data_IF_285801031219
#
_entry.id   IF_285801031219
#
_cell.length_a   1.000
_cell.length_b   1.000
_cell.length_c   1.000
_cell.angle_alpha   90.00
_cell.angle_beta   90.00
_cell.angle_gamma   90.00
#
_symmetry.space_group_name_H-M   'P 1'
#
loop_
_entity.id
_entity.type
_entity.pdbx_description
1 polymer ?
#
# COMPACT_ATOMS: atom_id res chain seq x y z
N UNK A 1 -64.82 -13.96 -4.01
CA UNK A 1 -65.26 -15.34 -4.58
C UNK A 1 -63.95 -16.24 -4.31
N UNK A 2 -63.86 -17.29 -3.60
CA UNK A 2 -62.91 -18.15 -3.22
C UNK A 2 -62.33 -18.85 -4.28
N UNK A 3 -61.70 -19.51 -4.40
CA UNK A 3 -61.00 -20.97 -4.30
C UNK A 3 -59.48 -20.90 -5.04
N UNK A 4 -58.55 -21.10 -3.59
CA UNK A 4 -58.45 -22.68 -2.95
C UNK A 4 -57.89 -23.43 -4.18
N UNK A 5 -56.47 -23.86 -4.34
CA UNK A 5 -55.98 -25.04 -4.66
C UNK A 5 -55.29 -25.42 -3.68
N UNK A 6 -54.96 -26.38 -2.60
CA UNK A 6 -53.91 -26.81 -1.95
C UNK A 6 -53.60 -27.78 -2.37
N UNK A 7 -52.58 -28.21 -2.51
CA UNK A 7 -51.58 -29.71 -2.22
C UNK A 7 -51.16 -29.91 -1.01
N UNK A 8 -51.18 -31.42 -0.55
CA UNK A 8 -50.36 -31.46 0.88
C UNK A 8 -49.51 -32.64 0.72
N UNK A 9 -48.64 -32.19 1.59
CA UNK A 9 -48.02 -33.53 2.20
C UNK A 9 -47.36 -34.75 2.26
N UNK A 10 -46.18 -35.14 1.90
CA UNK A 10 -46.10 -36.43 2.39
C UNK A 10 -44.16 -36.59 3.44
N UNK A 11 -44.25 -36.32 4.47
CA UNK A 11 -43.00 -36.64 5.38
C UNK A 11 -43.12 -38.52 5.03
N UNK A 12 -41.77 -38.48 4.77
CA UNK A 12 -41.34 -40.20 5.58
C UNK A 12 -39.82 -40.13 6.20
N UNK A 13 -39.74 -40.24 6.88
CA UNK A 13 -38.35 -40.42 8.41
C UNK A 13 -38.38 -41.88 8.46
N UNK A 14 -37.39 -42.59 8.17
CA UNK A 14 -37.35 -43.86 9.04
C UNK A 14 -35.83 -44.01 9.01
N UNK A 15 -35.17 -44.91 9.66
CA UNK A 15 -34.87 -44.83 10.95
C UNK A 15 -33.96 -45.69 11.99
N UNK A 16 -33.31 -45.06 12.82
CA UNK A 16 -31.89 -45.98 13.18
C UNK A 16 -32.53 -47.47 13.66
N UNK A 17 -31.07 -48.42 13.59
CA UNK A 17 -31.39 -49.95 13.61
C UNK A 17 -29.75 -49.68 14.45
N UNK A 18 -29.85 -50.30 15.59
CA UNK A 18 -28.64 -50.44 16.41
C UNK A 18 -28.72 -51.93 16.90
N UNK A 19 -27.49 -52.84 16.68
CA UNK A 19 -27.14 -54.17 16.63
C UNK A 19 -26.21 -54.52 16.96
N UNK A 20 -25.95 -55.15 18.23
CA UNK A 20 -25.45 -55.88 19.64
C UNK A 20 -24.94 -57.12 18.62
N UNK A 21 -23.63 -57.59 18.93
CA UNK A 21 -23.38 -58.40 19.74
C UNK A 21 -21.83 -59.03 19.41
N UNK A 22 -21.21 -59.28 19.50
CA UNK A 22 -19.96 -60.24 21.27
C UNK A 22 -19.08 -59.73 21.44
N UNK A 23 -18.34 -59.40 22.73
CA UNK A 23 -17.24 -59.36 22.89
C UNK A 23 -16.59 -61.00 23.54
N UNK A 24 -15.55 -61.27 23.19
CA UNK A 24 -14.93 -63.05 23.56
C UNK A 24 -13.32 -61.87 23.91
N UNK A 25 -12.90 -62.42 25.20
CA UNK A 25 -12.07 -62.08 25.71
C UNK A 25 -10.88 -62.91 25.75
N UNK A 26 -9.52 -62.98 25.31
CA UNK A 26 -8.36 -63.87 25.36
C UNK A 26 -7.17 -63.24 25.64
N UNK A 27 -6.89 -63.32 26.77
CA UNK A 27 -5.21 -63.41 28.13
C UNK A 27 -4.40 -62.61 27.27
N UNK A 28 -2.99 -61.42 28.03
CA UNK A 28 -2.28 -61.11 28.03
C UNK A 28 -1.02 -62.24 28.29
N UNK A 29 -0.13 -62.20 27.49
CA UNK A 29 1.35 -63.47 27.49
C UNK A 29 2.45 -62.45 26.50
N UNK A 30 3.53 -61.93 27.43
CA UNK A 30 4.78 -61.79 26.90
C UNK A 30 5.53 -62.28 26.05
N UNK A 31 6.16 -61.96 25.26
CA UNK A 31 7.51 -62.11 24.88
C UNK A 31 7.82 -60.89 23.86
N UNK A 32 9.07 -59.84 23.67
CA UNK A 32 10.55 -59.70 22.68
C UNK A 32 9.93 -59.32 21.51
N UNK A 33 10.82 -58.14 21.45
CA UNK A 33 11.77 -57.56 20.04
C UNK A 33 10.85 -58.22 18.89
N UNK A 34 10.73 -57.04 18.19
CA UNK A 34 11.93 -56.54 17.25
C UNK A 34 10.84 -55.23 15.85
N UNK A 35 12.00 -54.21 16.34
CA UNK A 35 11.65 -53.17 14.38
C UNK A 35 11.12 -52.25 13.69
N UNK A 36 11.72 -51.32 13.93
CA UNK A 36 11.07 -50.21 12.80
C UNK A 36 9.88 -49.47 13.60
N UNK A 37 10.43 -48.00 14.18
CA UNK A 37 9.75 -46.82 14.38
C UNK A 37 9.50 -46.04 13.26
N UNK A 38 8.67 -45.39 12.48
CA UNK A 38 8.45 -44.86 10.85
C UNK A 38 8.83 -43.26 11.47
N UNK A 39 9.78 -42.40 11.23
CA UNK A 39 9.74 -41.29 11.36
C UNK A 39 8.95 -40.23 10.66
N UNK A 40 7.76 -40.18 12.00
CA UNK A 40 7.29 -38.65 11.48
C UNK A 40 8.14 -37.87 11.19
N UNK A 41 8.29 -37.41 10.17
CA UNK A 41 8.56 -35.92 9.47
C UNK A 41 7.78 -34.75 9.74
N UNK A 42 7.77 -34.19 10.67
CA UNK A 42 7.25 -32.73 10.55
C UNK A 42 6.89 -31.91 9.42
N UNK A 43 5.66 -31.47 8.80
CA UNK A 43 5.51 -30.27 8.23
C UNK A 43 5.92 -29.28 8.82
N UNK A 44 7.01 -28.91 8.75
CA UNK A 44 7.13 -27.32 8.94
C UNK A 44 6.37 -26.55 8.01
N UNK A 45 5.62 -26.18 8.60
CA UNK A 45 4.25 -24.91 7.63
C UNK A 45 5.42 -23.66 7.51
N UNK A 46 5.85 -23.57 6.45
CA UNK A 46 6.76 -21.78 5.98
C UNK A 46 5.56 -21.03 6.65
N UNK A 47 5.48 -20.33 7.55
CA UNK A 47 4.50 -18.91 7.97
C UNK A 47 5.06 -17.75 6.69
N UNK A 48 4.07 -17.69 5.50
CA UNK A 48 3.92 -16.43 4.89
C UNK A 48 4.50 -15.50 5.92
N UNK A 49 5.57 -14.60 6.35
CA UNK A 49 5.62 -13.41 7.00
C UNK A 49 4.57 -12.45 6.23
N UNK A 50 3.62 -12.52 6.61
CA UNK A 50 2.12 -11.53 5.79
C UNK A 50 2.73 -9.86 6.31
N UNK A 51 3.10 -9.73 5.19
CA UNK A 51 3.91 -8.13 5.42
C UNK A 51 2.45 -7.34 5.91
N UNK A 52 2.85 -6.64 6.86
CA UNK A 52 2.12 -5.78 7.35
C UNK A 52 2.74 -4.04 7.34
N UNK A 53 1.44 -3.36 7.21
CA UNK A 53 1.79 -2.01 7.24
C UNK A 53 2.66 -1.66 8.82
N UNK A 54 4.00 -0.93 8.24
CA UNK A 54 5.04 -0.59 9.38
C UNK A 54 6.15 0.76 9.18
N UNK A 55 6.52 0.81 10.50
CA UNK A 55 7.60 2.38 10.20
C UNK A 55 8.60 1.57 10.47
N UNK A 56 9.89 1.55 10.28
CA UNK A 56 11.12 1.29 10.93
C UNK A 56 12.38 2.47 10.74
N UNK A 57 13.17 1.89 11.28
CA UNK A 57 14.65 3.12 10.39
C UNK A 57 14.79 2.46 9.01
N UNK A 58 15.39 2.96 8.39
CA UNK A 58 16.19 2.84 7.39
C UNK A 58 16.91 1.69 7.49
N UNK A 59 16.92 0.42 6.19
CA UNK A 59 17.24 -0.54 6.34
C UNK A 59 19.13 -0.53 5.62
N UNK A 60 19.98 -1.27 6.00
CA UNK A 60 21.34 -0.64 4.78
C UNK A 60 21.19 -1.41 3.95
N UNK A 61 20.36 -2.18 3.47
CA UNK A 61 20.17 -1.84 1.95
C UNK A 61 19.55 -0.97 1.45
N UNK A 62 18.04 0.19 2.20
CA UNK A 62 17.57 1.06 1.75
C UNK A 62 18.81 2.67 1.66
N UNK A 63 19.65 1.85 2.59
CA UNK A 63 20.58 3.14 2.75
C UNK A 63 21.48 3.29 1.83
N UNK A 64 22.01 2.23 1.25
CA UNK A 64 22.65 1.93 0.03
C UNK A 64 22.26 2.01 -1.39
N UNK A 65 21.26 2.02 -1.15
CA UNK A 65 21.01 1.90 -2.41
C UNK A 65 20.64 3.56 -2.82
N UNK A 66 19.93 4.38 -1.75
CA UNK A 66 19.58 5.85 -1.39
C UNK A 66 21.25 6.82 -1.69
N UNK A 67 22.15 6.21 -1.23
CA UNK A 67 22.85 7.04 -1.36
C UNK A 67 23.86 7.55 -2.73
N UNK A 68 23.91 8.96 -2.46
CA UNK A 68 24.00 9.13 -4.09
C UNK A 68 22.89 9.54 -5.04
N UNK A 69 21.87 8.50 -4.99
CA UNK A 69 20.51 8.86 -5.71
C UNK A 69 19.62 9.57 -4.74
N UNK A 70 18.46 9.36 -4.63
CA UNK A 70 17.76 10.05 -3.94
C UNK A 70 18.14 10.89 -2.74
N UNK A 71 19.51 10.23 -1.87
CA UNK A 71 19.81 11.00 -0.95
C UNK A 71 21.45 11.26 -1.40
N UNK A 72 21.54 12.82 -0.53
CA UNK A 72 23.23 12.75 -1.27
C UNK A 72 23.61 14.09 0.49
N UNK A 73 25.16 13.54 0.26
CA UNK A 73 25.82 14.48 1.75
C UNK A 73 24.92 16.20 2.35
N UNK A 74 24.55 16.53 0.93
CA UNK A 74 23.77 18.23 0.80
C UNK A 74 22.87 18.55 1.17
N UNK A 75 21.76 17.09 1.05
CA UNK A 75 20.51 16.65 1.59
C UNK A 75 20.14 17.35 3.06
N UNK A 76 18.75 18.35 2.91
CA UNK A 76 18.77 19.20 4.13
C UNK A 76 18.37 18.34 5.18
N UNK A 77 18.15 17.34 4.80
CA UNK A 77 17.99 15.72 6.34
C UNK A 77 18.99 14.66 6.12
N UNK A 78 19.49 14.13 7.20
CA UNK A 78 20.37 13.35 7.45
C UNK A 78 19.38 12.09 7.07
N UNK A 79 20.45 10.88 6.81
CA UNK A 79 19.17 9.80 6.83
C UNK A 79 18.72 9.04 8.13
N UNK A 80 18.99 9.42 9.28
CA UNK A 80 19.02 9.18 10.54
C UNK A 80 17.67 9.96 11.08
N UNK A 81 17.53 10.94 10.10
CA UNK A 81 15.82 11.70 10.55
C UNK A 81 14.97 11.69 9.33
N UNK A 82 15.08 10.42 8.47
CA UNK A 82 14.41 9.55 7.51
C UNK A 82 13.97 8.26 7.90
N UNK A 83 12.61 7.77 7.77
CA UNK A 83 12.10 6.54 8.27
C UNK A 83 11.47 5.75 6.93
N UNK A 84 11.56 4.44 7.24
CA UNK A 84 11.12 3.43 6.13
C UNK A 84 9.68 2.83 6.63
N UNK A 85 8.89 3.29 5.59
CA UNK A 85 7.60 2.83 5.50
C UNK A 85 7.19 1.82 4.74
N UNK A 86 6.60 0.83 5.30
CA UNK A 86 5.87 -0.21 4.04
C UNK A 86 4.31 -0.31 4.41
N UNK A 87 3.78 -0.42 3.58
CA UNK A 87 2.43 -0.08 3.11
C UNK A 87 1.89 -1.25 2.05
N UNK A 88 0.27 -1.02 2.52
CA UNK A 88 -0.88 -2.16 1.19
C UNK A 88 -0.86 -0.64 0.69
N UNK A 89 -1.16 -1.80 -0.34
CA UNK A 89 -2.27 -0.54 -1.16
C UNK A 89 -3.18 -1.15 -2.22
N UNK A 90 -4.39 -1.05 -2.57
CA UNK A 90 -4.98 -1.76 -4.24
C UNK A 90 -4.47 -1.49 -5.40
N UNK A 91 -4.26 -2.15 -6.23
CA UNK A 91 -3.66 -2.19 -7.50
C UNK A 91 -4.98 -1.79 -8.39
N UNK A 92 -4.36 -1.13 -9.13
CA UNK A 92 -5.75 -0.81 -10.39
C UNK A 92 -6.29 -2.42 -11.31
N UNK A 93 -5.24 -2.99 -10.89
CA UNK A 93 -5.70 -4.57 -11.25
C UNK A 93 -6.47 -5.26 -10.13
N UNK A 94 -7.70 -4.18 -9.29
CA UNK A 94 -7.88 -4.87 -8.39
C UNK A 94 -7.28 -6.34 -7.12
N UNK A 95 -6.09 -5.80 -6.88
CA UNK A 95 -5.31 -7.04 -6.08
C UNK A 95 -4.69 -6.14 -5.10
N UNK A 96 -4.46 -6.74 -3.74
CA UNK A 96 -3.26 -6.00 -2.85
C UNK A 96 -1.69 -6.30 -3.31
N UNK A 97 -1.33 -5.11 -2.87
CA UNK A 97 -0.20 -5.00 -3.20
C UNK A 97 0.72 -4.65 -2.25
N UNK A 98 2.06 -4.27 -2.37
CA UNK A 98 2.82 -3.80 -1.33
C UNK A 98 3.49 -2.75 -1.74
N UNK A 99 4.25 -1.50 -0.84
CA UNK A 99 4.44 -0.73 -1.63
C UNK A 99 5.05 0.09 -0.39
N UNK A 100 6.26 0.74 -0.70
CA UNK A 100 7.96 1.23 0.07
C UNK A 100 7.96 2.74 -0.11
N UNK A 101 7.67 3.45 1.06
CA UNK A 101 8.14 4.58 1.20
C UNK A 101 9.38 5.32 1.86
N UNK A 102 10.11 6.19 1.76
CA UNK A 102 10.77 7.30 2.94
C UNK A 102 10.45 8.37 2.88
N UNK A 103 10.20 8.62 3.82
CA UNK A 103 10.05 9.82 4.70
C UNK A 103 10.61 10.24 5.99
N UNK A 104 9.99 11.70 6.55
CA UNK A 104 10.88 11.95 7.60
C UNK A 104 10.23 11.43 8.67
N UNK A 105 11.25 11.14 9.83
CA UNK A 105 10.54 10.38 10.91
C UNK A 105 9.57 10.81 11.98
N UNK A 106 9.11 12.42 11.74
CA UNK A 106 7.72 13.66 12.12
C UNK A 106 6.58 12.68 11.31
N UNK A 107 7.18 12.70 10.03
CA UNK A 107 5.33 12.41 9.24
C UNK A 107 5.16 10.69 9.42
N UNK A 108 6.30 9.64 9.52
CA UNK A 108 6.39 8.38 9.12
C UNK A 108 5.07 7.30 9.57
N UNK A 109 4.41 7.78 10.87
CA UNK A 109 3.53 7.01 11.06
C UNK A 109 1.95 7.37 10.69
N UNK A 110 2.24 8.89 10.53
CA UNK A 110 0.71 9.63 10.00
C UNK A 110 0.73 9.03 8.41
N UNK A 111 1.51 8.62 7.87
CA UNK A 111 1.83 8.52 6.26
C UNK A 111 1.21 7.11 6.06
N UNK A 112 2.08 6.38 7.14
CA UNK A 112 1.31 4.72 7.74
C UNK A 112 -0.06 4.66 7.72
N UNK A 113 -0.53 5.23 8.22
CA UNK A 113 -2.41 5.36 9.15
C UNK A 113 -3.07 6.27 8.05
N UNK A 114 -2.35 7.07 7.18
CA UNK A 114 -2.88 7.50 5.42
C UNK A 114 -3.20 6.58 4.52
N UNK A 115 -2.32 5.36 4.25
CA UNK A 115 -2.55 4.16 3.42
C UNK A 115 -3.14 3.12 4.02
N UNK A 116 -3.33 2.96 5.15
CA UNK A 116 -4.34 2.03 5.75
C UNK A 116 -5.57 2.71 5.75
N UNK A 117 -5.87 4.00 5.58
CA UNK A 117 -7.39 4.46 5.22
C UNK A 117 -7.32 4.33 3.41
N UNK A 118 -6.41 4.71 3.12
CA UNK A 118 -6.64 4.20 1.63
C UNK A 118 -7.06 2.60 1.16
N UNK A 119 -6.06 1.75 1.76
CA UNK A 119 -6.58 0.70 1.58
C UNK A 119 -7.58 -0.12 1.79
N UNK A 120 -7.89 0.30 2.99
CA UNK A 120 -9.62 -0.09 3.68
C UNK A 120 -10.80 0.43 2.82
N UNK A 121 -10.69 1.42 2.59
CA UNK A 121 -11.66 2.31 1.29
C UNK A 121 -11.35 1.84 -0.07
N UNK A 122 -9.86 0.85 -0.91
CA UNK A 122 -9.80 0.16 -1.97
C UNK A 122 -9.69 1.43 -2.70
N UNK A 123 -8.77 2.87 -2.57
CA UNK A 123 -8.71 3.61 -3.36
C UNK A 123 -7.22 3.05 -4.63
N UNK A 124 -7.39 3.51 -5.45
CA UNK A 124 -6.50 2.51 -6.00
C UNK A 124 -5.26 3.27 -6.49
N UNK A 125 -4.21 2.16 -6.52
CA UNK A 125 -2.81 3.15 -6.63
C UNK A 125 -2.12 2.14 -7.19
N UNK A 126 -1.81 2.52 -8.44
CA UNK A 126 -0.85 2.02 -10.12
C UNK A 126 0.30 1.14 -9.02
N UNK A 127 0.81 2.10 -8.29
CA UNK A 127 2.95 1.36 -8.00
C UNK A 127 2.98 2.49 -6.78
N UNK A 128 3.83 1.45 -5.90
CA UNK A 128 4.47 2.65 -4.99
C UNK A 128 6.04 1.77 -5.09
N UNK A 129 7.13 2.72 -5.21
CA UNK A 129 8.37 1.71 -5.38
C UNK A 129 9.38 3.54 -4.95
N UNK A 130 10.42 3.09 -4.34
CA UNK A 130 11.38 4.01 -3.98
C UNK A 130 11.73 4.39 -5.11
N UNK A 131 12.54 5.89 -5.05
CA UNK A 131 12.40 6.75 -6.53
C UNK A 131 13.85 6.18 -7.10
N UNK A 132 14.41 5.52 -5.74
CA UNK A 132 16.00 5.13 -6.63
C UNK A 132 16.41 3.70 -7.27
N UNK A 133 14.90 3.02 -7.57
CA UNK A 133 14.55 2.22 -8.59
C UNK A 133 15.05 2.89 -10.12
N UNK A 134 14.73 3.97 -10.17
CA UNK A 134 14.83 5.65 -11.22
C UNK A 134 15.93 6.06 -10.96
N UNK A 135 16.85 5.48 -10.11
CA UNK A 135 18.16 6.29 -10.13
C UNK A 135 17.20 7.85 -9.70
N UNK A 136 16.93 8.25 -8.94
CA UNK A 136 16.09 9.40 -8.49
C UNK A 136 15.56 10.10 -9.66
N UNK A 137 15.26 9.99 -10.46
CA UNK A 137 14.97 10.59 -11.67
C UNK A 137 13.45 10.83 -11.58
N UNK A 138 12.90 12.01 -10.90
CA UNK A 138 11.78 12.22 -11.05
C UNK A 138 10.65 12.03 -11.91
N UNK A 139 11.01 12.54 -13.28
CA UNK A 139 10.60 12.18 -14.28
C UNK A 139 9.88 10.71 -15.17
N UNK A 140 10.95 10.22 -15.12
CA UNK A 140 10.94 8.60 -15.18
C UNK A 140 10.20 7.56 -13.84
N UNK A 141 10.45 8.31 -12.96
CA UNK A 141 9.17 7.90 -11.89
C UNK A 141 7.45 8.22 -12.26
N UNK A 142 7.41 9.86 -12.58
CA UNK A 142 6.55 9.85 -12.86
C UNK A 142 5.73 9.45 -13.96
N UNK A 143 6.31 9.16 -15.02
CA UNK A 143 6.01 8.66 -16.68
C UNK A 143 5.69 6.70 -16.32
N UNK A 144 6.51 6.64 -15.41
CA UNK A 144 6.04 5.10 -14.60
C UNK A 144 4.43 4.91 -13.47
N UNK A 145 3.98 6.18 -14.14
CA UNK A 145 2.59 6.36 -12.75
C UNK A 145 3.18 5.76 -10.84
N UNK A 146 4.46 6.63 -10.62
CA UNK A 146 5.12 5.58 -9.58
C UNK A 146 4.71 6.79 -8.37
N UNK A 147 3.87 6.25 -7.64
CA UNK A 147 3.02 7.08 -6.79
C UNK A 147 4.84 7.26 -5.51
N UNK A 148 5.49 8.31 -4.88
CA UNK A 148 7.00 8.35 -4.51
C UNK A 148 7.17 9.21 -3.16
N UNK A 149 7.61 9.31 -2.46
CA UNK A 149 8.08 10.86 -1.66
C UNK A 149 9.29 10.92 -1.32
N UNK A 150 9.87 10.68 -0.88
CA UNK A 150 11.79 11.24 -0.55
C UNK A 150 12.64 11.23 -1.23
N UNK A 151 12.72 12.14 -2.05
CA UNK A 151 13.68 12.45 -3.35
C UNK A 151 14.55 14.15 -3.08
N UNK A 152 15.83 13.75 -3.15
CA UNK A 152 16.96 15.34 -2.93
C UNK A 152 16.76 15.88 -4.09
N UNK A 153 15.68 16.74 -4.51
CA UNK A 153 15.56 17.49 -6.11
C UNK A 153 15.41 18.94 -5.53
N UNK A 154 15.66 19.74 -6.37
CA UNK A 154 15.04 20.87 -6.60
C UNK A 154 13.45 20.65 -7.56
N UNK A 155 12.69 21.93 -6.88
CA UNK A 155 11.46 21.93 -7.29
C UNK A 155 11.40 22.14 -9.07
N UNK A 156 10.42 21.73 -9.76
CA UNK A 156 10.33 21.76 -11.29
C UNK A 156 10.56 22.78 -11.42
N UNK A 157 11.46 23.21 -12.66
CA UNK A 157 11.52 24.33 -13.41
C UNK A 157 12.40 25.50 -12.55
N UNK A 158 12.81 25.14 -11.08
CA UNK A 158 13.26 26.47 -10.26
C UNK A 158 14.71 25.50 -9.60
N UNK A 159 15.54 25.99 -10.35
CA UNK A 159 17.18 25.72 -10.11
C UNK A 159 17.37 25.98 -8.07
N UNK A 160 17.94 26.01 -7.88
CA UNK A 160 18.58 26.26 -6.06
C UNK A 160 17.51 25.79 -5.05
N UNK A 161 15.97 25.76 -5.63
CA UNK A 161 14.99 26.12 -4.48
C UNK A 161 14.75 24.37 -4.00
N UNK A 162 14.88 23.52 -3.23
CA UNK A 162 14.65 22.25 -2.99
C UNK A 162 13.24 22.27 -2.85
N UNK A 163 12.76 21.24 -3.38
CA UNK A 163 11.30 20.77 -3.02
C UNK A 163 10.99 20.16 -1.93
N UNK A 164 9.66 20.03 -1.62
CA UNK A 164 9.23 19.38 -0.22
C UNK A 164 9.90 17.45 -0.03
N UNK A 165 9.73 17.14 -1.09
CA UNK A 165 10.41 15.74 -1.35
C UNK A 165 11.70 15.63 -0.62
N UNK A 166 12.36 16.69 -1.01
CA UNK A 166 13.72 16.59 -0.27
C UNK A 166 13.93 16.85 1.18
N UNK A 167 12.94 17.46 2.30
CA UNK A 167 12.77 16.86 3.38
C UNK A 167 11.93 15.70 3.90
N UNK A 168 11.58 15.19 2.98
CA UNK A 168 10.76 13.69 3.26
C UNK A 168 9.59 14.30 3.86
N UNK A 169 8.73 15.44 3.60
CA UNK A 169 7.73 16.02 3.80
C UNK A 169 6.66 15.93 2.95
N UNK A 170 6.58 15.29 1.54
CA UNK A 170 5.94 15.19 0.38
C UNK A 170 5.81 13.89 0.37
N UNK A 171 4.57 13.79 -0.89
CA UNK A 171 4.25 12.67 -1.53
C UNK A 171 3.35 12.95 -2.55
N UNK A 172 3.47 12.22 -3.89
CA UNK A 172 2.71 12.42 -4.93
C UNK A 172 2.15 11.03 -5.21
N UNK A 173 0.57 11.15 -5.52
CA UNK A 173 -0.17 10.01 -5.38
C UNK A 173 -0.41 10.10 -7.15
N UNK A 174 -0.13 8.69 -8.05
CA UNK A 174 -0.40 8.33 -8.88
C UNK A 174 -0.54 9.79 -10.53
N UNK A 175 0.69 10.18 -10.07
CA UNK A 175 1.35 11.24 -11.18
C UNK A 175 0.87 11.00 -12.84
N UNK A 176 0.34 10.04 -13.45
CA UNK A 176 -1.02 10.19 -14.83
C UNK A 176 -2.05 10.25 -14.39
N UNK A 177 -2.80 9.99 -13.27
CA UNK A 177 -3.84 10.39 -13.08
C UNK A 177 -4.09 11.71 -12.28
N UNK A 178 -3.01 12.14 -12.05
CA UNK A 178 -3.16 13.10 -10.76
C UNK A 178 -2.00 14.53 -11.89
N UNK A 179 -2.09 14.81 -12.76
CA UNK A 179 -0.81 15.20 -13.37
C UNK A 179 -0.55 17.25 -12.63
N UNK A 180 1.09 17.33 -12.83
CA UNK A 180 1.08 18.49 -12.69
C UNK A 180 1.06 19.75 -13.94
N UNK A 181 0.59 20.93 -13.68
CA UNK A 181 0.54 21.80 -14.66
C UNK A 181 0.97 22.99 -14.42
N UNK A 182 1.66 23.40 -15.11
CA UNK A 182 2.03 24.95 -15.81
C UNK A 182 1.75 25.32 -16.87
N UNK A 183 0.71 26.60 -17.15
CA UNK A 183 0.34 26.49 -18.33
C UNK A 183 -0.23 25.56 -19.23
N UNK A 184 0.22 25.47 -20.34
CA UNK A 184 -0.09 24.41 -21.61
C UNK A 184 1.11 22.68 -20.69
N UNK A 185 2.19 22.87 -20.45
CA UNK A 185 3.41 22.33 -19.84
C UNK A 185 2.40 21.14 -19.02
N UNK A 186 2.13 20.18 -19.26
CA UNK A 186 1.83 18.76 -18.03
C UNK A 186 2.76 17.66 -18.22
N UNK A 187 2.70 17.58 -16.33
CA UNK A 187 3.77 16.11 -16.62
C UNK A 187 3.54 14.92 -15.41
N UNK A 188 3.12 14.29 -15.81
CA UNK A 188 3.34 13.44 -17.12
C UNK A 188 2.45 13.27 -18.37
N UNK A 189 3.29 13.10 -19.56
CA UNK A 189 2.70 14.02 -20.90
C UNK A 189 1.10 12.84 -20.76
N UNK A 190 1.62 11.23 -20.40
CA UNK A 190 0.41 10.83 -20.17
C UNK A 190 -0.97 11.52 -19.50
N UNK A 191 -0.61 12.23 -18.30
CA UNK A 191 -1.59 13.25 -17.77
C UNK A 191 -2.83 13.60 -18.17
N UNK A 192 -1.97 14.53 -19.84
CA UNK A 192 -3.06 14.97 -20.26
C UNK A 192 -4.61 14.32 -20.51
N UNK A 193 -4.44 13.59 -20.77
CA UNK A 193 -6.40 12.86 -20.72
C UNK A 193 -6.98 13.17 -19.36
N UNK A 194 -6.37 13.53 -18.28
CA UNK A 194 -7.00 13.37 -16.70
C UNK A 194 -6.91 14.91 -16.01
N UNK A 195 -7.32 16.08 -17.32
CA UNK A 195 -7.15 17.53 -17.03
C UNK A 195 -8.45 17.67 -17.32
N UNK A 196 -9.54 17.55 -17.78
CA UNK A 196 -10.76 17.55 -17.25
C UNK A 196 -11.23 16.90 -16.04
N UNK A 197 -10.88 17.46 -14.57
CA UNK A 197 -11.01 17.04 -13.45
C UNK A 197 -12.64 16.69 -13.20
N UNK A 198 -13.89 17.36 -14.40
CA UNK A 198 -15.23 16.31 -14.06
C UNK A 198 -15.64 15.26 -14.92
N UNK A 199 -15.32 14.81 -15.07
CA UNK A 199 -14.73 13.26 -15.80
C UNK A 199 -13.56 12.63 -14.70
N UNK A 200 -14.54 12.01 -13.57
CA UNK A 200 -14.09 11.26 -12.47
C UNK A 200 -13.81 10.19 -12.83
N UNK A 201 -12.30 9.75 -12.91
CA UNK A 201 -11.57 8.36 -13.02
C UNK A 201 -11.30 7.67 -12.38
N UNK A 202 -10.96 6.00 -12.48
CA UNK A 202 -9.94 5.23 -11.09
C UNK A 202 -8.94 6.16 -10.62
N UNK A 203 -8.40 6.25 -9.21
CA UNK A 203 -6.56 7.01 -8.86
C UNK A 203 -6.95 8.46 -8.82
N UNK A 204 -8.03 9.09 -9.63
CA UNK A 204 -7.98 10.51 -9.64
C UNK A 204 -7.98 10.91 -8.04
N UNK A 205 -7.38 11.69 -7.70
CA UNK A 205 -7.92 12.79 -6.26
C UNK A 205 -8.57 13.71 -6.58
N UNK A 206 -10.01 13.93 -5.65
CA UNK A 206 -11.23 14.79 -5.99
C UNK A 206 -10.95 15.26 -4.69
N UNK A 207 -10.98 16.32 -4.45
CA UNK A 207 -11.65 17.32 -3.39
C UNK A 207 -13.23 16.66 -2.80
N UNK A 208 -12.56 16.19 -1.36
CA UNK A 208 -13.89 15.69 -0.33
C UNK A 208 -13.40 14.15 -0.85
N UNK A 209 -12.92 13.42 -1.74
CA UNK A 209 -12.59 12.09 -2.13
C UNK A 209 -12.07 11.61 -0.24
N UNK A 210 -11.79 10.43 -0.08
CA UNK A 210 -11.04 9.26 0.53
C UNK A 210 -9.71 10.15 0.39
N UNK A 211 -9.04 10.74 -0.59
CA UNK A 211 -7.22 10.05 -0.47
C UNK A 211 -7.01 11.52 -0.05
N UNK A 212 -7.98 12.67 -0.64
CA UNK A 212 -7.88 14.11 0.18
C UNK A 212 -7.75 14.38 1.04
N UNK A 213 -9.25 13.58 1.75
CA UNK A 213 -9.76 13.76 3.32
C UNK A 213 -8.51 13.00 4.74
N UNK A 214 -7.95 11.88 3.62
CA UNK A 214 -6.71 11.21 4.74
C UNK A 214 -6.00 12.16 4.90
N UNK A 215 -5.41 12.88 3.93
CA UNK A 215 -4.51 14.14 3.86
C UNK A 215 -4.33 15.00 4.74
N UNK A 216 -5.93 15.70 4.11
CA UNK A 216 -6.02 17.19 4.50
C UNK A 216 -6.95 17.26 5.91
N UNK A 217 -7.52 16.17 6.84
CA UNK A 217 -8.07 16.03 8.10
C UNK A 217 -7.09 16.11 9.18
N UNK A 218 -5.28 15.94 8.59
CA UNK A 218 -4.46 15.35 9.28
C UNK A 218 -3.21 16.94 9.16
N UNK A 219 -3.87 18.27 8.27
CA UNK A 219 -3.23 19.40 8.11
C UNK A 219 -2.38 19.24 6.74
N UNK A 220 -2.18 18.49 6.22
CA UNK A 220 -1.75 18.38 4.62
C UNK A 220 -2.01 19.17 3.96
N UNK A 221 -1.43 19.85 2.88
CA UNK A 221 -1.54 20.85 1.93
C UNK A 221 -1.97 20.45 0.67
N UNK A 222 -2.58 20.18 -0.54
CA UNK A 222 -2.72 19.51 -1.32
C UNK A 222 -2.29 20.23 -3.09
N UNK A 223 -1.89 20.16 -3.67
CA UNK A 223 -1.12 20.54 -4.99
C UNK A 223 -2.56 21.05 -5.95
N UNK A 224 -3.36 20.37 -5.95
CA UNK A 224 -4.37 20.66 -6.67
C UNK A 224 -5.65 21.94 -5.77
N UNK A 225 -5.08 22.50 -4.44
CA UNK A 225 -5.63 23.81 -4.33
C UNK A 225 -4.96 25.00 -4.30
N UNK A 226 -3.61 24.93 -5.46
CA UNK A 226 -3.08 25.89 -5.44
C UNK A 226 -3.83 27.09 -6.47
N UNK A 227 -2.89 28.14 -6.79
CA UNK A 227 -3.81 29.21 -7.38
C UNK A 227 -3.51 29.16 -8.72
N UNK A 228 -1.75 28.74 -8.74
CA UNK A 228 -0.73 28.81 -10.01
C UNK A 228 -0.46 27.18 -10.13
N UNK A 229 0.46 26.61 -11.17
CA UNK A 229 1.14 25.62 -10.94
C UNK A 229 0.30 24.21 -10.32
N UNK A 230 -0.73 23.92 -10.77
CA UNK A 230 -1.81 22.66 -9.98
C UNK A 230 -0.88 22.01 -10.39
N UNK A 231 -0.54 21.03 -9.11
CA UNK A 231 -0.13 19.62 -8.74
C UNK A 231 -0.88 18.69 -8.25
N UNK A 232 -1.93 17.94 -8.93
CA UNK A 232 -2.96 16.85 -8.59
C UNK A 232 -2.47 15.78 -7.82
N UNK A 233 -1.33 15.52 -8.00
CA UNK A 233 -0.16 14.27 -7.33
C UNK A 233 0.09 15.08 -5.89
N UNK A 234 0.31 15.67 -5.56
CA UNK A 234 1.26 16.22 -4.25
C UNK A 234 0.31 17.03 -3.85
N UNK A 235 0.85 15.93 -2.49
CA UNK A 235 0.71 16.43 -0.79
C UNK A 235 2.06 16.75 -0.30
N UNK A 236 1.90 17.95 0.56
CA UNK A 236 3.06 18.00 1.37
C UNK A 236 2.35 18.88 3.10
N UNK A 237 3.72 18.50 3.96
CA UNK A 237 3.29 18.69 5.35
C UNK A 237 4.76 19.81 5.81
N UNK A 238 4.36 21.32 6.18
CA UNK A 238 4.81 21.98 7.41
C UNK A 238 5.36 21.57 8.47
N UNK A 239 6.09 20.58 8.65
CA UNK A 239 6.97 20.77 10.08
C UNK A 239 7.93 21.62 10.60
N UNK A 240 8.19 21.82 12.06
CA UNK A 240 9.24 22.17 12.36
C UNK A 240 10.70 21.60 11.51
N UNK A 241 11.42 22.23 11.05
CA UNK A 241 13.11 21.23 11.13
C UNK A 241 13.78 21.74 11.44
N UNK A 242 14.42 20.79 12.72
CA UNK A 242 15.08 20.91 13.37
C UNK A 242 16.60 20.91 13.09
#
# INVERSE_FOLDING_TARGET
MKYILTIVVIIASLLVSVGCTKVQEVEVVKAADTHVSQESTVEVSKKEERVSFSVASLPDGVMKNMNGVSWKPESPVAMDQLAYVRVLYWGFDDQSHEGELVVHKTVAKEIMEIFQILYEAKFPIEKIRLVDEYEGNDDLSMENNNTSAFNFRDVADSKGVLSKHSYGVAIDINPIQNPYMKGEKVSPAAGKSYLDRGEIRKGMIIKGDVCYKAFKDRGWTWGGEWKTMKDYQHFQKSIPLN
#
